data_IF_822461256249
#
_entry.id   IF_822461256249
#
_cell.length_a   1.000
_cell.length_b   1.000
_cell.length_c   1.000
_cell.angle_alpha   90.00
_cell.angle_beta   90.00
_cell.angle_gamma   90.00
#
_symmetry.space_group_name_H-M   'P 1'
#
loop_
_entity.id
_entity.type
_entity.pdbx_description
1 polymer ?
#
# COMPACT_ATOMS: atom_id res chain seq x y z
N UNK A 1 -0.54 -8.70 18.58
CA UNK A 1 -1.63 -8.99 17.41
C UNK A 1 -0.83 -10.02 16.18
N UNK A 2 -0.90 -11.04 16.18
CA UNK A 2 0.01 -11.83 14.98
C UNK A 2 -1.37 -11.68 13.52
N UNK A 3 -0.05 -11.42 12.68
CA UNK A 3 -0.76 -11.50 11.20
C UNK A 3 -0.05 -12.83 10.72
N UNK A 4 -1.06 -13.03 9.54
CA UNK A 4 -0.74 -13.93 8.39
C UNK A 4 -0.49 -13.70 6.92
N UNK A 5 -0.31 -14.72 6.04
CA UNK A 5 -0.09 -14.02 4.67
C UNK A 5 0.94 -13.55 4.27
N UNK A 6 0.75 -12.74 3.06
CA UNK A 6 2.24 -12.38 2.51
C UNK A 6 3.32 -11.56 3.40
N UNK A 7 4.26 -11.35 2.79
CA UNK A 7 5.21 -10.81 3.05
C UNK A 7 5.23 -9.56 2.69
N UNK A 8 4.88 -8.49 3.72
CA UNK A 8 4.89 -6.86 3.26
C UNK A 8 6.35 -6.48 4.16
N UNK A 9 7.04 -6.01 2.86
CA UNK A 9 8.15 -4.40 3.56
C UNK A 9 7.51 -3.52 4.48
N UNK A 10 9.08 -3.17 5.25
CA UNK A 10 8.90 -2.45 6.42
C UNK A 10 8.49 -0.69 5.36
N UNK A 11 8.23 -0.28 6.02
CA UNK A 11 7.59 1.38 4.92
C UNK A 11 7.54 2.54 5.56
N UNK A 12 8.08 3.50 5.07
CA UNK A 12 7.80 4.91 5.57
C UNK A 12 7.12 5.90 4.86
N UNK A 13 6.35 6.82 4.41
CA UNK A 13 5.48 7.84 3.58
C UNK A 13 4.93 7.37 2.71
N UNK A 14 4.12 6.27 3.18
CA UNK A 14 2.90 5.87 2.73
C UNK A 14 1.97 6.29 3.04
N UNK A 15 0.88 5.68 2.30
CA UNK A 15 -0.74 5.96 2.78
C UNK A 15 -1.67 4.56 2.99
N UNK A 16 -2.33 4.92 4.05
CA UNK A 16 -3.13 3.75 3.96
C UNK A 16 -4.96 3.63 4.22
N UNK A 17 -5.78 3.18 3.76
CA UNK A 17 -7.00 3.63 3.47
C UNK A 17 -7.62 2.19 4.30
N UNK A 18 -8.43 2.31 5.28
CA UNK A 18 -9.76 1.56 5.28
C UNK A 18 -10.93 1.48 4.60
N UNK A 19 -11.58 0.08 3.68
CA UNK A 19 -12.78 0.05 3.13
C UNK A 19 -13.45 -0.56 4.19
N UNK A 20 -15.14 0.06 3.52
CA UNK A 20 -16.03 -0.13 4.18
C UNK A 20 -15.96 -2.18 4.74
N UNK A 21 -15.54 -3.03 3.88
CA UNK A 21 -15.74 -4.62 3.99
C UNK A 21 -14.26 -4.83 4.37
N UNK A 22 -13.39 -4.60 5.37
CA UNK A 22 -12.28 -4.64 6.24
C UNK A 22 -11.13 -4.65 5.72
N UNK A 23 -11.14 -4.23 4.43
CA UNK A 23 -9.70 -4.31 3.97
C UNK A 23 -9.15 -3.12 4.27
N UNK A 24 -7.94 -2.93 4.78
CA UNK A 24 -7.18 -1.63 5.17
C UNK A 24 -5.98 -1.73 3.38
N UNK A 25 -6.10 -1.03 2.53
CA UNK A 25 -5.27 -1.24 1.65
C UNK A 25 -4.30 -0.09 1.90
N UNK A 26 -3.11 -0.05 1.34
CA UNK A 26 -1.56 0.42 1.52
C UNK A 26 -1.08 0.27 0.12
N UNK A 27 -0.65 1.87 0.16
CA UNK A 27 0.20 2.17 -1.22
C UNK A 27 1.34 2.92 -0.68
N UNK A 28 2.31 2.41 -1.60
CA UNK A 28 3.22 3.08 -1.51
C UNK A 28 4.44 3.13 -0.93
N UNK A 29 5.09 4.43 -0.50
CA UNK A 29 6.40 4.49 0.59
C UNK A 29 8.20 3.98 0.03
N UNK A 30 8.64 4.12 1.05
CA UNK A 30 10.01 4.10 0.75
C UNK A 30 10.55 3.00 2.42
N UNK A 31 11.32 1.70 1.80
CA UNK A 31 12.32 1.24 2.78
C UNK A 31 13.37 2.10 3.35
N UNK A 32 13.75 1.12 4.73
CA UNK A 32 14.71 1.88 5.42
C UNK A 32 16.13 1.91 4.81
N UNK A 33 15.90 2.09 3.38
CA UNK A 33 17.41 2.34 3.01
C UNK A 33 16.98 3.45 1.63
N UNK A 34 15.81 4.39 2.02
CA UNK A 34 15.39 5.01 0.96
C UNK A 34 14.79 4.42 -0.40
N UNK A 35 14.60 3.11 -0.33
CA UNK A 35 14.33 2.11 -1.86
C UNK A 35 12.54 2.40 -1.77
N UNK A 36 12.25 2.05 -2.98
CA UNK A 36 10.90 1.71 -2.78
C UNK A 36 10.49 0.29 -2.55
N UNK A 37 9.70 0.93 -1.69
CA UNK A 37 8.99 -0.56 -0.69
C UNK A 37 8.52 -1.20 -1.67
N UNK A 38 8.53 -3.08 -1.50
CA UNK A 38 8.05 -3.99 -1.75
C UNK A 38 6.80 -4.46 -0.69
N UNK A 39 5.67 -5.36 -1.67
CA UNK A 39 5.10 -4.40 -2.44
C UNK A 39 4.74 -3.11 -2.57
N UNK A 40 4.24 -2.61 -4.10
CA UNK A 40 3.36 -1.52 -3.89
C UNK A 40 2.50 -1.33 -3.19
N UNK A 41 1.80 -1.93 -3.65
CA UNK A 41 0.45 -2.06 -2.80
C UNK A 41 0.04 -3.09 -2.05
N UNK A 42 -0.62 -3.14 -0.86
CA UNK A 42 -0.94 -4.46 -0.13
C UNK A 42 -2.01 -4.38 0.45
N UNK A 43 -2.45 -5.16 0.86
CA UNK A 43 -3.89 -5.19 1.79
C UNK A 43 -3.69 -5.73 3.28
N UNK A 44 -4.21 -5.48 3.82
CA UNK A 44 -4.68 -6.06 5.24
C UNK A 44 -6.14 -6.26 5.50
N UNK A 45 -6.54 -7.81 5.53
CA UNK A 45 -8.23 -8.00 5.88
C UNK A 45 -8.64 -8.12 7.54
N UNK A 46 -8.83 -7.05 8.32
CA UNK A 46 -9.07 -6.70 9.17
C UNK A 46 -10.23 -7.11 9.72
N UNK A 47 -10.75 -8.16 8.90
CA UNK A 47 -12.53 -8.66 9.23
C UNK A 47 -12.06 -9.78 9.91
N UNK A 48 -11.11 -10.43 9.49
CA UNK A 48 -10.74 -12.17 10.02
C UNK A 48 -9.81 -11.83 11.11
N UNK A 49 -9.64 -12.90 11.66
CA UNK A 49 -8.35 -13.34 13.16
C UNK A 49 -7.75 -14.92 12.75
N UNK A 50 -6.19 -14.80 13.05
CA UNK A 50 -5.54 -13.19 12.93
C UNK A 50 -5.61 -12.92 11.36
N UNK A 51 -5.45 -11.68 11.49
CA UNK A 51 -5.46 -10.51 10.15
C UNK A 51 -4.78 -11.04 8.90
N UNK A 52 -5.13 -10.77 7.92
CA UNK A 52 -4.59 -11.51 6.46
C UNK A 52 -3.63 -10.64 5.82
N UNK A 53 -2.21 -10.41 5.11
CA UNK A 53 -1.91 -9.58 4.44
C UNK A 53 -1.80 -10.54 2.75
N UNK A 54 -1.90 -9.80 1.95
CA UNK A 54 -2.00 -9.88 0.45
C UNK A 54 -1.07 -8.85 -0.05
N UNK A 55 -0.22 -9.33 -0.93
CA UNK A 55 0.58 -8.19 -1.97
C UNK A 55 -0.03 -8.52 -3.18
N UNK A 56 -0.64 -7.24 -3.49
CA UNK A 56 -1.29 -6.91 -5.00
C UNK A 56 0.12 -6.99 -6.18
N UNK A 57 -0.24 -7.73 -7.24
CA UNK A 57 0.80 -7.57 -7.87
C UNK A 57 0.28 -6.23 -9.52
N UNK A 58 1.29 -5.71 -9.22
CA UNK A 58 1.04 -4.52 -9.48
C UNK A 58 1.80 -4.52 -11.50
N UNK A 59 2.27 -5.82 -11.76
CA UNK A 59 3.11 -5.63 -12.89
C UNK A 59 1.55 -6.17 -14.03
N UNK A 60 0.39 -6.83 -13.69
CA UNK A 60 -0.62 -7.12 -14.33
C UNK A 60 -1.85 -5.82 -15.16
N UNK A 61 -1.53 -4.88 -14.34
CA UNK A 61 -2.59 -3.76 -14.43
C UNK A 61 -2.53 -2.30 -14.44
N UNK A 62 -1.66 -1.44 -15.33
CA UNK A 62 -1.87 -0.50 -15.76
C UNK A 62 -1.12 0.15 -13.99
N UNK A 63 -0.95 -0.54 -13.40
CA UNK A 63 -0.32 0.09 -11.77
C UNK A 63 0.89 1.55 -12.25
N UNK A 64 0.42 2.42 -11.59
CA UNK A 64 1.38 3.76 -11.61
C UNK A 64 2.92 3.25 -11.20
N UNK A 65 3.73 3.84 -12.83
CA UNK A 65 4.62 2.61 -12.92
C UNK A 65 6.16 3.44 -12.14
N UNK A 66 5.63 3.80 -11.10
CA UNK A 66 6.14 4.52 -10.02
C UNK A 66 5.71 4.45 -8.43
N UNK A 67 6.46 4.09 -7.54
CA UNK A 67 5.65 4.41 -6.11
C UNK A 67 5.39 5.65 -5.37
N UNK A 68 4.49 6.20 -4.75
CA UNK A 68 4.21 7.62 -4.22
C UNK A 68 5.10 7.61 -2.99
N UNK A 69 5.84 8.88 -2.38
CA UNK A 69 5.91 9.06 -1.29
C UNK A 69 5.60 10.07 -0.61
N UNK A 70 5.08 10.39 0.45
CA UNK A 70 4.70 11.60 1.43
C UNK A 70 3.08 12.11 0.79
N UNK A 71 2.62 10.94 0.00
CA UNK A 71 1.65 11.42 -1.11
C UNK A 71 -0.07 11.10 0.49
N UNK A 72 -1.31 11.51 -0.39
CA UNK A 72 -2.32 11.80 0.47
C UNK A 72 -3.25 10.39 -0.15
N UNK A 73 -4.19 9.99 0.45
CA UNK A 73 -5.23 9.00 0.44
C UNK A 73 -6.56 9.11 1.01
N UNK A 74 -7.74 9.16 0.59
CA UNK A 74 -9.06 8.73 0.30
C UNK A 74 -9.97 7.89 -0.23
N UNK A 75 -10.88 7.47 0.54
CA UNK A 75 -11.94 6.58 0.16
C UNK A 75 -13.29 7.86 -0.36
N UNK A 76 -13.36 7.54 -1.62
CA UNK A 76 -14.65 8.20 -2.18
C UNK A 76 -15.66 7.11 -2.68
N UNK A 77 -16.92 6.47 -2.25
CA UNK A 77 -17.73 5.13 -2.65
C UNK A 77 -16.65 3.98 -2.31
N UNK A 78 -16.52 3.37 -3.44
CA UNK A 78 -15.38 2.23 -3.61
C UNK A 78 -14.09 2.51 -4.51
N UNK A 79 -14.16 4.11 -4.43
CA UNK A 79 -12.86 4.29 -5.10
C UNK A 79 -11.62 4.85 -4.00
N UNK A 80 -10.52 4.22 -4.08
CA UNK A 80 -9.25 5.14 -3.44
C UNK A 80 -8.56 6.17 -4.13
N UNK A 81 -8.35 7.16 -3.80
CA UNK A 81 -8.03 7.85 -4.64
C UNK A 81 -6.47 8.78 -4.04
N UNK A 82 -5.43 8.10 -4.36
CA UNK A 82 -4.15 9.10 -4.41
C UNK A 82 -3.62 10.06 -4.95
N UNK A 83 -3.90 11.14 -4.27
CA UNK A 83 -3.56 12.80 -5.06
C UNK A 83 -1.81 13.07 -3.74
N UNK A 84 -1.30 13.51 -4.63
CA UNK A 84 0.17 14.63 -4.40
C UNK A 84 0.75 13.83 -4.04
N UNK A 85 2.21 13.75 -3.11
CA UNK A 85 3.30 13.39 -2.98
C UNK A 85 4.48 13.41 -3.92
N UNK A 86 5.29 13.04 -3.76
CA UNK A 86 6.77 12.81 -4.36
C UNK A 86 7.01 11.83 -5.52
N UNK A 87 7.43 11.61 -6.79
CA UNK A 87 7.79 9.83 -6.71
C UNK A 87 9.14 9.75 -6.46
N UNK A 88 9.62 8.54 -6.07
CA UNK A 88 10.70 8.29 -5.83
C UNK A 88 11.99 8.10 -7.27
N UNK A 89 12.50 9.40 -7.42
CA UNK A 89 13.16 9.17 -8.67
C UNK A 89 14.56 8.28 -8.08
N UNK A 90 14.65 7.14 -7.99
CA UNK A 90 15.87 6.70 -7.93
C UNK A 90 16.50 7.64 -9.23
N UNK A 91 17.52 8.09 -9.17
CA UNK A 91 18.80 8.85 -10.21
C UNK A 91 19.53 7.32 -10.21
#
# INVERSE_FOLDING_TARGET
MSTSGDSVGSRYGHSAVLTQDGLILIYGGLDQSDSRALPDIATLDVSVTPYVWKAIDTNTNNAPTQSLVYHSATLYGIYIIFAFGNYNTLN
#
